data_IF_449520821251
#
_entry.id   IF_449520821251
#
_cell.length_a   1.000
_cell.length_b   1.000
_cell.length_c   1.000
_cell.angle_alpha   90.00
_cell.angle_beta   90.00
_cell.angle_gamma   90.00
#
_symmetry.space_group_name_H-M   'P 1'
#
loop_
_entity.id
_entity.type
_entity.pdbx_description
1 polymer ?
#
# COMPACT_ATOMS: atom_id res chain seq x y z
N UNK A 1 -18.48 -6.40 4.00
CA UNK A 1 -17.16 -5.09 4.24
C UNK A 1 -16.04 -6.13 5.45
N UNK A 2 -15.08 -6.29 5.04
CA UNK A 2 -13.95 -6.65 5.86
C UNK A 2 -13.73 -6.14 7.17
N UNK A 3 -13.80 -6.15 8.42
CA UNK A 3 -13.39 -5.65 9.91
C UNK A 3 -12.49 -6.09 10.82
N UNK A 4 -11.17 -5.24 10.80
CA UNK A 4 -9.94 -5.81 11.62
C UNK A 4 -10.58 -6.40 13.14
N UNK A 5 -9.83 -7.12 13.11
CA UNK A 5 -9.61 -7.91 14.69
C UNK A 5 -9.55 -6.86 15.30
N UNK A 6 -10.72 -6.56 16.77
CA UNK A 6 -9.86 -6.06 17.82
C UNK A 6 -8.30 -6.42 18.70
N UNK A 7 -8.18 -7.47 18.28
CA UNK A 7 -6.78 -8.45 18.72
C UNK A 7 -5.73 -8.12 18.04
N UNK A 8 -5.84 -7.22 16.49
CA UNK A 8 -4.86 -6.79 15.75
C UNK A 8 -3.59 -6.19 16.14
N UNK A 9 -3.93 -5.67 17.54
CA UNK A 9 -2.78 -4.98 18.24
C UNK A 9 -2.02 -5.60 19.24
N UNK A 10 -2.56 -7.01 19.40
CA UNK A 10 -1.58 -7.53 20.35
C UNK A 10 -1.01 -9.07 19.69
N UNK A 11 -0.01 -9.59 20.56
CA UNK A 11 0.77 -10.75 19.92
C UNK A 11 0.02 -11.69 20.44
N UNK A 12 -0.29 -12.77 18.74
CA UNK A 12 -1.02 -13.67 19.16
C UNK A 12 0.23 -14.87 19.59
N UNK A 13 -0.59 -16.06 20.34
CA UNK A 13 0.09 -17.21 20.36
C UNK A 13 -0.61 -18.20 18.90
N UNK A 14 0.24 -19.29 18.53
CA UNK A 14 0.15 -20.10 17.59
C UNK A 14 -0.78 -21.19 18.71
N UNK A 15 -2.32 -21.73 18.58
CA UNK A 15 -3.18 -22.20 18.83
C UNK A 15 -2.48 -24.06 19.06
N UNK A 16 -1.55 -24.43 18.57
CA UNK A 16 -1.12 -25.51 17.95
C UNK A 16 -0.02 -26.24 18.92
N UNK A 17 0.77 -24.89 18.97
CA UNK A 17 2.26 -25.13 19.75
C UNK A 17 2.49 -23.85 20.46
N UNK A 18 1.71 -23.20 20.61
CA UNK A 18 1.64 -21.96 21.86
C UNK A 18 3.28 -21.06 21.41
N UNK A 19 3.76 -21.03 19.87
CA UNK A 19 4.89 -20.42 19.81
C UNK A 19 4.12 -18.55 19.44
N UNK A 20 4.58 -17.57 19.42
CA UNK A 20 4.59 -16.22 19.15
C UNK A 20 4.43 -16.52 17.23
N UNK A 21 3.71 -15.57 16.97
CA UNK A 21 3.25 -15.53 15.42
C UNK A 21 4.20 -14.69 14.59
N UNK A 22 4.54 -14.63 13.88
CA UNK A 22 5.13 -14.14 12.85
C UNK A 22 3.96 -12.92 12.10
N UNK A 23 4.05 -11.79 11.59
CA UNK A 23 2.95 -11.08 10.87
C UNK A 23 3.84 -10.38 9.31
N UNK A 24 2.86 -10.61 8.43
CA UNK A 24 3.22 -10.12 7.08
C UNK A 24 1.84 -9.10 6.56
N UNK A 25 2.32 -7.81 6.98
CA UNK A 25 1.10 -6.57 6.17
C UNK A 25 0.48 -7.39 5.24
N UNK A 26 -0.46 -6.49 4.97
CA UNK A 26 -1.45 -6.79 3.57
C UNK A 26 -1.82 -5.41 3.15
N UNK A 27 -1.19 -4.97 2.35
CA UNK A 27 -1.44 -3.17 2.01
C UNK A 27 -2.45 -3.13 1.02
N UNK A 28 -2.86 -3.72 0.48
CA UNK A 28 -3.27 -3.73 -0.93
C UNK A 28 -5.03 -4.07 -0.70
N UNK A 29 -5.36 -3.85 0.47
CA UNK A 29 -7.07 -3.80 0.72
C UNK A 29 -7.77 -2.35 1.07
N UNK A 30 -8.44 -2.00 0.89
CA UNK A 30 -9.36 -0.78 1.22
C UNK A 30 -8.95 -0.72 2.82
N UNK A 31 -8.93 -1.78 3.61
CA UNK A 31 -8.47 -1.42 5.08
C UNK A 31 -7.27 -2.31 4.84
N UNK A 32 -6.04 -2.16 5.41
CA UNK A 32 -4.88 -3.16 5.31
C UNK A 32 -5.29 -3.79 6.69
N UNK A 33 -4.75 -5.19 6.66
CA UNK A 33 -4.51 -6.03 7.51
C UNK A 33 -3.31 -7.01 7.33
N UNK A 34 -3.00 -8.04 8.87
CA UNK A 34 -1.93 -8.82 8.53
C UNK A 34 -1.85 -10.29 8.54
N UNK A 35 -1.84 -10.90 7.57
CA UNK A 35 -1.63 -12.41 8.04
C UNK A 35 -0.89 -13.09 9.13
N UNK A 36 -0.86 -14.14 9.45
CA UNK A 36 0.17 -14.67 10.52
C UNK A 36 0.60 -15.84 10.31
N UNK A 37 1.63 -16.09 10.88
CA UNK A 37 2.34 -17.44 10.65
C UNK A 37 3.32 -18.24 11.54
N UNK A 38 2.96 -19.54 12.00
CA UNK A 38 4.21 -19.80 13.04
C UNK A 38 5.15 -20.20 12.69
N UNK A 39 6.29 -20.18 13.20
CA UNK A 39 7.83 -20.28 12.52
C UNK A 39 8.21 -21.77 13.02
N UNK A 40 7.26 -22.16 13.83
CA UNK A 40 7.50 -23.40 14.06
C UNK A 40 6.82 -24.67 13.72
N UNK A 41 5.31 -24.40 13.29
CA UNK A 41 4.96 -25.72 12.92
C UNK A 41 4.19 -24.81 11.35
N UNK A 42 4.68 -23.62 10.70
CA UNK A 42 3.96 -23.65 9.55
C UNK A 42 2.85 -22.78 9.37
N UNK A 43 2.01 -23.55 10.45
CA UNK A 43 -0.11 -22.81 10.19
C UNK A 43 0.56 -21.33 10.02
N UNK A 44 -0.63 -21.12 9.05
CA UNK A 44 -0.82 -20.04 8.30
C UNK A 44 -2.70 -19.54 9.20
N UNK A 45 -2.45 -18.02 9.60
CA UNK A 45 -3.65 -18.01 10.65
C UNK A 45 -4.10 -16.90 10.03
N UNK A 46 -5.36 -16.07 9.68
CA UNK A 46 -6.12 -15.49 9.21
C UNK A 46 -6.98 -15.01 10.06
N UNK A 47 -8.11 -14.10 10.40
CA UNK A 47 -9.28 -13.71 10.85
C UNK A 47 -9.77 -14.02 9.83
N UNK A 48 -11.63 -13.74 10.51
CA UNK A 48 -12.97 -13.98 9.36
C UNK A 48 -12.60 -12.70 8.41
N UNK A 49 -13.27 -13.17 7.08
CA UNK A 49 -12.68 -12.54 5.73
C UNK A 49 -11.28 -11.77 5.55
N UNK A 50 -10.27 -12.04 5.80
CA UNK A 50 -8.76 -11.94 5.24
C UNK A 50 -8.90 -12.66 4.54
N UNK A 51 -9.03 -14.20 4.95
CA UNK A 51 -8.91 -15.25 3.58
C UNK A 51 -9.68 -14.90 2.61
N UNK A 52 -11.01 -14.24 2.21
CA UNK A 52 -11.66 -14.04 1.08
C UNK A 52 -11.02 -12.78 0.24
N UNK A 53 -10.62 -12.03 0.73
CA UNK A 53 -9.34 -10.43 0.23
C UNK A 53 -8.46 -11.66 -0.03
N UNK A 54 -7.48 -12.11 0.37
CA UNK A 54 -6.36 -12.61 0.04
C UNK A 54 -6.21 -13.68 -1.39
N UNK A 55 -7.57 -14.38 -1.20
CA UNK A 55 -7.86 -14.88 -2.58
C UNK A 55 -8.41 -14.07 -3.54
N UNK A 56 -9.21 -12.71 -3.17
CA UNK A 56 -9.74 -12.02 -4.27
C UNK A 56 -8.53 -11.15 -4.77
N UNK A 57 -7.74 -11.13 -4.32
CA UNK A 57 -6.26 -10.61 -4.79
C UNK A 57 -5.08 -11.97 -5.36
N UNK A 58 -5.48 -12.84 -5.23
CA UNK A 58 -4.72 -13.91 -6.01
C UNK A 58 -3.17 -14.06 -4.85
N UNK A 59 -3.40 -13.66 -3.70
CA UNK A 59 -2.22 -13.78 -2.82
C UNK A 59 -2.09 -15.39 -1.81
N UNK A 60 -3.20 -15.97 -2.25
CA UNK A 60 -3.71 -17.34 -1.16
C UNK A 60 -2.90 -18.23 -1.86
N UNK A 61 -2.10 -18.30 -3.22
CA UNK A 61 -0.48 -18.80 -3.92
C UNK A 61 0.33 -18.86 -3.30
N UNK A 62 0.84 -17.33 -2.57
CA UNK A 62 1.85 -16.71 -2.84
C UNK A 62 2.11 -16.29 -1.13
N UNK A 63 1.57 -16.75 -0.22
CA UNK A 63 1.17 -16.76 1.26
C UNK A 63 2.96 -16.28 1.67
N UNK A 64 3.62 -17.36 1.24
CA UNK A 64 5.00 -17.37 1.91
C UNK A 64 5.76 -16.52 1.51
N UNK A 65 5.70 -16.08 0.67
CA UNK A 65 6.86 -14.69 -0.21
C UNK A 65 6.37 -13.82 0.54
N UNK A 66 5.08 -13.42 0.99
CA UNK A 66 5.02 -12.19 1.59
C UNK A 66 5.28 -12.13 3.27
N UNK A 67 6.02 -13.19 3.96
CA UNK A 67 6.64 -13.16 4.98
C UNK A 67 8.27 -12.59 4.40
N UNK A 68 8.74 -12.67 3.15
CA UNK A 68 10.04 -12.88 2.54
C UNK A 68 10.78 -10.81 2.99
N UNK A 69 11.48 -11.14 3.32
CA UNK A 69 12.19 -9.43 3.45
C UNK A 69 11.86 -8.46 1.75
N UNK A 70 12.00 -9.09 0.99
CA UNK A 70 12.10 -8.74 -0.62
C UNK A 70 10.54 -8.24 -0.58
N UNK A 71 9.58 -8.75 0.09
CA UNK A 71 8.13 -9.20 -0.97
C UNK A 71 7.52 -7.90 0.21
N UNK A 72 8.31 -7.91 1.33
CA UNK A 72 7.39 -6.91 2.39
C UNK A 72 7.89 -5.40 1.94
N UNK A 73 9.18 -5.29 1.68
CA UNK A 73 10.09 -4.14 1.04
C UNK A 73 9.16 -3.33 -0.23
N UNK A 74 8.70 -4.40 -1.13
CA UNK A 74 8.28 -4.35 -2.34
C UNK A 74 6.69 -3.72 -1.80
N UNK A 75 6.34 -4.33 -1.03
CA UNK A 75 4.94 -3.48 -0.65
C UNK A 75 4.93 -2.31 0.07
N UNK A 76 6.18 -1.98 0.70
CA UNK A 76 6.43 -1.09 1.44
C UNK A 76 6.36 0.38 0.66
N UNK A 77 6.69 0.11 -0.66
CA UNK A 77 6.80 1.20 -1.57
C UNK A 77 5.26 0.95 -2.56
N UNK A 78 5.02 0.32 -2.79
CA UNK A 78 3.33 0.37 -3.54
C UNK A 78 2.45 0.89 -2.62
N UNK A 79 2.72 0.90 -1.36
CA UNK A 79 1.80 1.10 -0.11
C UNK A 79 1.99 2.73 0.06
N UNK A 80 3.29 3.16 -0.06
CA UNK A 80 3.54 4.65 -0.24
C UNK A 80 3.36 5.23 -1.19
N UNK A 81 3.63 5.12 -2.83
CA UNK A 81 3.17 5.44 -3.81
C UNK A 81 1.47 5.59 -4.34
N UNK A 82 0.61 4.76 -3.88
CA UNK A 82 -0.45 4.49 -3.37
C UNK A 82 -1.04 5.52 -2.65
N UNK A 83 -0.90 5.51 -1.47
CA UNK A 83 -0.90 6.71 -0.46
C UNK A 83 -0.91 8.56 -1.53
N UNK A 84 0.40 8.25 -2.04
CA UNK A 84 1.22 9.86 -2.68
C UNK A 84 -0.14 10.24 -3.85
N UNK A 85 -0.29 9.01 -4.34
CA UNK A 85 -1.22 9.20 -5.02
C UNK A 85 -3.16 9.46 -4.71
N UNK A 86 -3.19 8.85 -3.89
CA UNK A 86 -4.75 9.40 -2.57
C UNK A 86 -4.41 10.66 -2.31
N UNK A 87 -3.55 10.97 -2.16
CA UNK A 87 -3.25 12.03 -1.57
C UNK A 87 -3.34 13.81 -2.69
N UNK A 88 -3.11 13.26 -3.48
CA UNK A 88 -3.47 14.38 -4.80
C UNK A 88 -4.26 13.74 -5.17
N UNK A 89 -5.58 12.87 -5.16
CA UNK A 89 -6.78 13.09 -5.92
C UNK A 89 -7.79 13.89 -4.75
N UNK A 90 -7.30 13.59 -3.38
CA UNK A 90 -7.54 14.35 -2.51
C UNK A 90 -8.28 15.51 -2.24
N UNK A 91 -6.36 16.16 -2.87
CA UNK A 91 -6.29 17.58 -2.28
C UNK A 91 -6.90 18.86 -3.90
N UNK A 92 -6.53 17.69 -5.02
CA UNK A 92 -6.89 18.02 -6.25
C UNK A 92 -8.56 17.99 -6.99
N UNK A 93 -9.01 16.67 -6.46
CA UNK A 93 -9.67 16.11 -7.30
C UNK A 93 -9.98 14.75 -8.25
N UNK A 94 -10.38 14.23 -8.93
CA UNK A 94 -9.63 12.99 -9.76
C UNK A 94 -9.15 13.31 -10.86
N UNK A 95 -9.55 14.39 -11.82
CA UNK A 95 -9.89 14.80 -12.57
C UNK A 95 -8.20 15.44 -12.88
N UNK A 96 -8.13 16.31 -12.02
CA UNK A 96 -6.69 16.89 -12.17
C UNK A 96 -5.75 16.21 -11.98
N UNK A 97 -5.96 15.58 -10.35
CA UNK A 97 -4.84 14.58 -10.14
C UNK A 97 -4.55 13.50 -11.08
N UNK A 98 -5.58 13.02 -12.24
CA UNK A 98 -5.32 11.79 -12.96
C UNK A 98 -4.12 12.82 -14.24
N UNK A 99 -4.57 14.02 -14.74
CA UNK A 99 -3.58 14.89 -15.67
C UNK A 99 -1.79 14.86 -14.83
N UNK A 100 -1.86 15.53 -13.59
CA UNK A 100 -0.58 15.41 -12.73
C UNK A 100 0.16 13.88 -12.97
N UNK A 101 -0.30 12.87 -12.91
CA UNK A 101 -0.06 11.46 -12.66
C UNK A 101 0.35 11.26 -14.09
N UNK A 102 -0.26 11.48 -15.10
CA UNK A 102 -0.14 11.39 -16.38
C UNK A 102 1.34 11.83 -17.04
N UNK A 103 1.44 13.30 -16.35
CA UNK A 103 2.31 13.73 -16.88
C UNK A 103 3.97 13.31 -16.21
N UNK A 104 3.70 13.16 -14.78
CA UNK A 104 4.84 12.75 -14.24
C UNK A 104 5.00 11.47 -14.53
N UNK A 105 4.49 10.89 -15.09
CA UNK A 105 5.32 9.21 -15.60
C UNK A 105 5.75 9.57 -16.92
N UNK A 106 5.65 10.81 -17.73
CA UNK A 106 6.23 10.86 -19.18
C UNK A 106 7.53 11.79 -18.80
N UNK A 107 7.02 12.24 -17.69
CA UNK A 107 8.48 13.05 -17.41
C UNK A 107 9.84 12.28 -16.62
N UNK A 108 9.24 11.12 -15.66
CA UNK A 108 9.90 10.36 -15.16
C UNK A 108 11.07 9.69 -15.54
N UNK A 109 11.79 9.56 -16.83
CA UNK A 109 12.87 9.11 -17.94
C UNK A 109 13.08 10.50 -18.33
N UNK A 110 12.44 11.68 -18.56
CA UNK A 110 13.13 12.70 -19.52
C UNK A 110 14.14 13.37 -18.24
N UNK A 111 15.08 13.63 -19.38
CA UNK A 111 16.04 14.31 -18.76
C UNK A 111 16.12 15.53 -18.25
N UNK A 112 14.89 16.62 -18.69
CA UNK A 112 14.52 17.89 -18.49
C UNK A 112 13.56 18.14 -16.97
N UNK A 113 12.95 17.14 -16.56
CA UNK A 113 11.97 17.03 -16.31
C UNK A 113 11.84 17.76 -14.93
N UNK A 114 12.71 18.51 -14.37
CA UNK A 114 13.16 19.37 -13.05
C UNK A 114 12.54 21.15 -14.18
N UNK A 115 12.81 21.02 -15.36
CA UNK A 115 12.49 22.38 -16.27
C UNK A 115 10.78 22.45 -15.90
N UNK A 116 10.25 21.11 -16.44
CA UNK A 116 8.81 21.21 -16.77
C UNK A 116 8.28 21.08 -15.05
N UNK A 117 8.30 21.08 -14.40
CA UNK A 117 7.80 21.03 -12.79
C UNK A 117 8.42 22.49 -12.62
N UNK A 118 9.41 23.51 -12.86
CA UNK A 118 9.38 25.04 -12.60
C UNK A 118 8.87 25.71 -13.15
N UNK A 119 8.23 25.40 -14.81
CA UNK A 119 7.01 26.00 -15.17
C UNK A 119 6.05 26.15 -14.94
N UNK A 120 5.67 24.65 -14.57
CA UNK A 120 4.21 24.65 -13.95
C UNK A 120 4.37 25.12 -13.02
N UNK A 121 5.09 25.40 -12.03
CA UNK A 121 4.97 26.03 -10.72
C UNK A 121 4.31 27.58 -10.60
N UNK A 122 5.92 28.13 -11.60
CA UNK A 122 5.82 29.76 -11.69
C UNK A 122 4.45 30.36 -12.47
N UNK A 123 3.93 29.09 -13.19
CA UNK A 123 2.70 29.80 -13.67
C UNK A 123 1.81 29.80 -12.79
N UNK A 124 1.37 28.79 -12.07
CA UNK A 124 0.27 29.35 -11.03
C UNK A 124 0.85 29.67 -10.21
N UNK A 125 2.05 30.39 -9.60
CA UNK A 125 2.05 31.47 -8.56
C UNK A 125 2.30 32.93 -9.44
N UNK A 126 1.94 33.07 -10.63
CA UNK A 126 2.22 34.30 -11.68
C UNK A 126 0.40 34.50 -11.42
N UNK A 127 -0.11 33.25 -11.82
CA UNK A 127 -1.96 33.51 -11.72
C UNK A 127 -2.36 33.72 -10.97
N UNK A 128 -1.79 33.23 -9.37
CA UNK A 128 -2.00 33.79 -7.70
C UNK A 128 -1.82 35.09 -7.36
N UNK A 129 -0.85 36.19 -8.42
CA UNK A 129 -0.43 37.11 -8.42
C UNK A 129 -1.37 37.85 -8.91
N UNK A 130 -1.83 37.75 -9.52
CA UNK A 130 -3.05 38.57 -10.85
C UNK A 130 -3.94 38.91 -10.30
N UNK A 131 -4.69 37.94 -8.81
CA UNK A 131 -5.95 37.69 -8.17
C UNK A 131 -5.39 38.70 -7.17
#
# INVERSE_FOLDING_TARGET
>A
EFTPSLYDSKAALCPEDGHYLSRAKVPFSKVPFYIERCMLCGGIWCDNGEWDILESLGFHTEIDQMFSPNWQAKARLQELAERERQVLIDKLGPDIAGYVLELAEVLADHPHADCAATYILRKAELKRKEI
#
